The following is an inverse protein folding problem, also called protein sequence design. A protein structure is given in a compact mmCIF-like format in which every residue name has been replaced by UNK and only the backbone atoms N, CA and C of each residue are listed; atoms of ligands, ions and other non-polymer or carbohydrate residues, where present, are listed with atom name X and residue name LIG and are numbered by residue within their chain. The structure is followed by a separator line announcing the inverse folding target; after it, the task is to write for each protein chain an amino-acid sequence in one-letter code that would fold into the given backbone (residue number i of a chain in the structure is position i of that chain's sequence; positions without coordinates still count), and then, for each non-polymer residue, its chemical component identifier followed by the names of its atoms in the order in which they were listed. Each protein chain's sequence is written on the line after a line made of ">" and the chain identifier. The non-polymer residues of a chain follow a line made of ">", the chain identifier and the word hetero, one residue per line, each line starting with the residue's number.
data_IF_338819003617
#
_entry.id   IF_338819003617
#
_cell.length_a   1.000
_cell.length_b   1.000
_cell.length_c   1.000
_cell.angle_alpha   90.00
_cell.angle_beta   90.00
_cell.angle_gamma   90.00
#
_symmetry.space_group_name_H-M   'P 1'
#
loop_
_entity.id
_entity.type
_entity.pdbx_description
1 polymer ?
#
# COMPACT_ATOMS: atom_id res chain seq x y z
N UNK A 1 -11.95 8.01 -7.03
CA UNK A 1 -11.64 6.69 -5.93
C UNK A 1 -11.67 7.29 -4.77
N UNK A 2 -10.70 6.60 -4.00
CA UNK A 2 -10.47 7.07 -2.57
C UNK A 2 -10.06 8.36 -2.36
N UNK A 3 -9.02 8.96 -2.61
CA UNK A 3 -8.90 10.33 -2.26
C UNK A 3 -10.01 11.50 -2.45
N UNK A 4 -10.47 11.39 -3.08
CA UNK A 4 -11.67 12.17 -3.54
C UNK A 4 -12.77 12.20 -2.65
N UNK A 5 -13.21 10.80 -2.30
CA UNK A 5 -14.08 10.32 -1.08
C UNK A 5 -13.62 11.00 -0.14
N UNK A 6 -12.71 11.21 0.68
CA UNK A 6 -11.49 11.11 1.94
C UNK A 6 -11.15 12.85 1.86
N UNK A 7 -11.20 13.54 0.51
CA UNK A 7 -11.23 15.13 0.50
C UNK A 7 -12.68 15.58 0.59
N UNK A 8 -13.66 14.94 0.30
CA UNK A 8 -14.89 15.49 0.48
C UNK A 8 -15.04 14.87 1.65
N UNK A 9 -15.37 13.99 2.78
CA UNK A 9 -15.29 13.79 3.66
C UNK A 9 -14.54 14.72 4.97
N UNK A 10 -13.42 15.15 4.76
CA UNK A 10 -12.16 15.41 5.64
C UNK A 10 -12.19 16.73 5.17
N UNK A 11 -12.05 17.25 4.07
CA UNK A 11 -11.69 18.70 3.60
C UNK A 11 -10.26 18.60 2.95
N UNK A 12 -9.29 19.54 3.02
CA UNK A 12 -8.34 19.98 2.85
C UNK A 12 -7.33 19.72 4.62
N UNK A 13 -6.29 19.07 4.73
CA UNK A 13 -5.87 18.90 6.27
C UNK A 13 -5.28 20.66 6.08
N UNK A 14 -5.30 21.47 7.42
CA UNK A 14 -4.73 22.28 7.41
C UNK A 14 -4.88 22.53 9.17
N UNK A 15 -4.58 21.04 9.89
CA UNK A 15 -4.56 20.85 11.01
C UNK A 15 -2.99 20.71 11.27
N UNK A 16 -2.83 21.15 13.05
CA UNK A 16 -1.51 21.32 13.42
C UNK A 16 -0.94 19.77 13.88
N UNK A 17 -2.16 18.87 14.29
CA UNK A 17 -2.35 17.66 14.79
C UNK A 17 -3.54 16.42 14.98
N UNK A 18 -4.01 16.56 13.67
CA UNK A 18 -4.98 15.98 13.40
C UNK A 18 -5.88 15.95 11.44
N UNK A 19 -6.66 15.18 11.60
CA UNK A 19 -7.15 15.46 10.02
C UNK A 19 -7.63 16.68 9.70
N UNK A 20 -8.01 16.69 8.58
CA UNK A 20 -9.16 17.52 7.66
C UNK A 20 -10.78 18.00 8.75
N UNK A 21 -10.85 18.66 8.93
CA UNK A 21 -12.32 18.95 10.14
C UNK A 21 -13.42 18.88 9.15
N UNK A 22 -13.58 18.95 8.02
CA UNK A 22 -14.92 19.30 6.67
C UNK A 22 -16.37 18.51 7.69
N UNK A 23 -17.28 19.92 8.65
CA UNK A 23 -18.24 19.05 8.80
C UNK A 23 -19.42 18.64 7.64
N UNK A 24 -20.26 17.55 8.29
CA UNK A 24 -21.18 17.42 7.96
C UNK A 24 -22.29 18.56 6.99
N UNK A 25 -22.26 19.37 8.07
CA UNK A 25 -23.16 20.42 7.81
C UNK A 25 -23.12 21.20 6.23
N UNK A 26 -21.53 21.08 5.70
CA UNK A 26 -20.83 21.53 4.61
C UNK A 26 -22.10 20.73 3.39
N UNK A 27 -23.05 19.65 3.76
CA UNK A 27 -23.53 19.05 2.90
C UNK A 27 -25.11 19.40 2.29
N UNK A 28 -25.56 20.17 3.63
CA UNK A 28 -26.58 20.41 4.08
C UNK A 28 -27.13 21.69 2.72
N UNK A 29 -28.57 21.94 2.98
CA UNK A 29 -28.93 22.96 1.63
C UNK A 29 -29.84 23.24 2.36
N UNK A 30 -30.26 24.03 3.83
CA UNK A 30 -31.17 25.00 4.84
C UNK A 30 -30.51 25.87 5.41
N UNK A 31 -30.98 26.49 6.19
CA UNK A 31 -30.18 27.36 6.95
C UNK A 31 -29.49 26.70 8.21
N UNK A 32 -28.70 25.65 8.08
CA UNK A 32 -28.13 25.31 9.15
C UNK A 32 -26.77 25.00 8.54
N UNK A 33 -26.98 25.15 6.57
CA UNK A 33 -25.15 24.99 5.85
C UNK A 33 -24.28 25.70 6.42
N UNK A 34 -23.17 24.85 6.82
CA UNK A 34 -22.04 25.74 7.06
C UNK A 34 -20.88 26.82 5.50
N UNK A 35 -21.42 25.77 4.32
CA UNK A 35 -20.98 26.09 3.17
C UNK A 35 -21.79 25.87 1.98
N UNK A 36 -21.08 26.91 0.77
CA UNK A 36 -22.35 26.86 -0.20
C UNK A 36 -22.73 25.48 -0.97
N UNK A 37 -23.88 25.21 -1.52
CA UNK A 37 -23.50 24.10 -3.18
C UNK A 37 -23.16 22.79 -1.90
N UNK A 38 -23.69 22.43 -0.77
CA UNK A 38 -24.07 21.30 -0.53
C UNK A 38 -24.92 20.14 -0.91
N UNK A 39 -25.38 20.45 -1.92
CA UNK A 39 -26.77 19.66 -3.13
C UNK A 39 -25.39 19.21 -3.78
N UNK A 40 -24.64 19.87 -4.29
CA UNK A 40 -23.34 19.26 -5.51
C UNK A 40 -22.50 18.61 -5.31
N UNK A 41 -21.75 18.92 -3.25
CA UNK A 41 -21.32 18.46 -2.73
C UNK A 41 -22.10 16.57 -2.69
N UNK A 42 -22.62 16.65 -2.37
CA UNK A 42 -23.63 15.70 -1.51
C UNK A 42 -23.75 14.98 -3.02
N UNK A 43 -23.88 15.20 -4.22
CA UNK A 43 -23.90 14.38 -5.84
C UNK A 43 -22.74 14.03 -5.85
N UNK A 44 -21.87 14.99 -5.82
CA UNK A 44 -20.28 14.20 -6.34
C UNK A 44 -20.18 12.88 -5.14
N UNK A 45 -19.77 13.13 -3.83
CA UNK A 45 -19.51 12.24 -3.10
C UNK A 45 -20.70 11.17 -3.53
N UNK A 46 -21.78 11.16 -3.42
CA UNK A 46 -21.96 10.12 -4.28
C UNK A 46 -21.89 9.09 -5.60
N UNK A 47 -21.16 9.99 -6.35
CA UNK A 47 -20.87 9.79 -8.04
C UNK A 47 -19.65 8.83 -7.69
N UNK A 48 -18.99 9.80 -6.46
CA UNK A 48 -17.42 9.24 -6.89
C UNK A 48 -17.62 7.46 -5.77
N UNK A 49 -18.24 7.49 -4.92
CA UNK A 49 -18.67 6.12 -4.21
C UNK A 49 -18.95 5.24 -5.21
N UNK A 50 -19.77 5.41 -6.14
CA UNK A 50 -20.29 4.92 -7.49
C UNK A 50 -19.25 4.17 -8.19
N UNK A 51 -18.53 4.85 -8.51
CA UNK A 51 -17.46 4.65 -9.10
C UNK A 51 -16.61 3.93 -8.45
N UNK A 52 -16.15 3.73 -7.30
CA UNK A 52 -15.20 3.08 -6.72
C UNK A 52 -15.71 1.66 -6.27
N UNK A 53 -17.27 1.60 -6.11
CA UNK A 53 -17.80 0.39 -5.98
C UNK A 53 -17.70 -0.52 -7.49
N UNK A 54 -18.12 0.17 -8.11
CA UNK A 54 -18.63 -0.20 -9.77
C UNK A 54 -16.76 -0.81 -9.77
N UNK A 55 -15.91 -0.03 -10.15
CA UNK A 55 -14.11 -0.09 -10.22
C UNK A 55 -13.84 -1.35 -9.26
N UNK A 56 -14.01 -1.57 -8.10
CA UNK A 56 -14.04 -2.96 -7.31
C UNK A 56 -14.54 -4.08 -7.69
N UNK A 57 -15.78 -3.88 -8.26
CA UNK A 57 -16.42 -4.93 -8.82
C UNK A 57 -15.76 -5.74 -10.40
N UNK A 58 -14.98 -5.07 -10.82
CA UNK A 58 -14.32 -5.34 -12.01
C UNK A 58 -12.65 -6.53 -11.59
N UNK A 59 -12.57 -6.13 -10.48
CA UNK A 59 -11.59 -6.56 -9.68
C UNK A 59 -12.08 -8.11 -9.04
N UNK A 60 -12.89 -7.83 -9.01
CA UNK A 60 -14.10 -9.17 -7.82
C UNK A 60 -14.33 -10.48 -8.90
N UNK A 61 -14.57 -9.65 -9.95
CA UNK A 61 -15.25 -10.46 -10.99
C UNK A 61 -14.09 -11.27 -12.20
N UNK A 62 -12.21 -10.17 -12.20
CA UNK A 62 -11.45 -10.92 -12.88
C UNK A 62 -10.60 -12.15 -12.05
N UNK A 63 -11.19 -12.12 -10.54
CA UNK A 63 -10.94 -13.10 -9.40
C UNK A 63 -11.95 -14.14 -9.19
N UNK A 64 -13.22 -13.75 -9.76
CA UNK A 64 -14.33 -14.96 -9.27
C UNK A 64 -14.52 -16.25 -10.11
N UNK A 65 -14.45 -17.13 -8.96
CA UNK A 65 -14.17 -19.10 -9.55
C UNK A 65 -14.54 -19.10 -10.45
N UNK A 66 -14.87 -20.56 -11.38
CA UNK A 66 -15.74 -20.91 -12.33
C UNK A 66 -15.80 -20.12 -13.37
N UNK A 67 -15.08 -19.03 -13.59
CA UNK A 67 -15.45 -18.19 -15.14
C UNK A 67 -14.16 -18.08 -15.72
N UNK A 68 -14.05 -17.69 -16.65
CA UNK A 68 -13.03 -17.55 -18.18
C UNK A 68 -12.48 -15.88 -17.75
N UNK A 69 -12.05 -15.84 -16.71
CA UNK A 69 -11.23 -14.23 -16.13
C UNK A 69 -9.91 -14.58 -15.90
N UNK A 70 -9.05 -13.58 -15.46
CA UNK A 70 -8.03 -13.29 -15.15
C UNK A 70 -7.51 -14.90 -13.72
N UNK A 71 -8.25 -15.09 -12.93
CA UNK A 71 -7.76 -15.72 -12.45
C UNK A 71 -7.49 -17.31 -12.58
N UNK A 72 -8.53 -17.78 -13.50
CA UNK A 72 -8.67 -19.09 -14.52
C UNK A 72 -7.31 -19.05 -15.24
N UNK A 73 -6.78 -17.77 -16.03
CA UNK A 73 -5.46 -17.70 -16.45
C UNK A 73 -4.28 -17.84 -15.78
N UNK A 74 -4.19 -17.15 -15.08
CA UNK A 74 -3.61 -17.23 -13.49
C UNK A 74 -3.06 -18.55 -13.40
N UNK A 75 -3.96 -19.45 -12.44
CA UNK A 75 -3.86 -20.50 -12.14
C UNK A 75 -4.04 -21.84 -13.15
N UNK A 76 -4.50 -21.87 -14.04
CA UNK A 76 -4.22 -22.54 -15.04
C UNK A 76 -3.21 -22.76 -16.42
N UNK A 77 -2.46 -21.41 -16.00
CA UNK A 77 -1.54 -20.92 -16.36
C UNK A 77 -0.18 -21.73 -16.42
N UNK A 78 1.01 -21.35 -16.94
CA UNK A 78 2.02 -21.41 -16.67
C UNK A 78 3.03 -21.01 -15.35
N UNK A 79 2.64 -21.96 -14.06
CA UNK A 79 3.52 -22.08 -13.02
C UNK A 79 4.49 -20.87 -12.87
N UNK A 80 5.31 -21.41 -13.45
CA UNK A 80 6.70 -20.19 -13.62
C UNK A 80 6.22 -18.41 -13.65
N UNK A 81 5.71 -18.47 -14.66
CA UNK A 81 5.06 -17.46 -14.81
C UNK A 81 4.09 -16.42 -13.96
N UNK A 82 3.26 -17.49 -13.30
CA UNK A 82 2.75 -17.27 -12.33
C UNK A 82 3.23 -16.79 -10.45
N UNK A 83 4.49 -17.69 -10.67
CA UNK A 83 4.93 -17.51 -9.13
C UNK A 83 5.97 -15.79 -9.91
N UNK A 84 6.47 -15.37 -11.13
CA UNK A 84 7.34 -14.45 -11.66
C UNK A 84 6.54 -13.32 -11.02
N UNK A 85 5.21 -13.26 -11.62
CA UNK A 85 3.96 -12.15 -11.26
C UNK A 85 4.29 -12.13 -9.82
N UNK A 86 4.23 -13.16 -9.13
CA UNK A 86 3.60 -13.01 -7.75
C UNK A 86 4.77 -11.97 -7.01
N UNK A 87 6.06 -12.68 -7.54
CA UNK A 87 7.67 -12.26 -6.92
C UNK A 87 7.74 -10.75 -7.37
N UNK A 88 7.26 -10.62 -8.75
CA UNK A 88 7.10 -9.40 -9.39
C UNK A 88 6.72 -8.36 -8.81
N UNK A 89 5.16 -8.71 -8.84
CA UNK A 89 4.24 -7.24 -8.01
C UNK A 89 4.77 -7.29 -6.58
N UNK A 90 5.53 -8.28 -5.47
CA UNK A 90 5.04 -7.60 -4.19
C UNK A 90 6.75 -7.17 -4.06
N UNK A 91 7.60 -7.48 -5.14
CA UNK A 91 8.46 -6.62 -5.32
C UNK A 91 8.79 -4.92 -5.33
N UNK A 92 7.90 -4.97 -6.63
CA UNK A 92 7.76 -3.40 -6.89
C UNK A 92 6.43 -2.82 -5.95
N UNK A 93 5.73 -3.58 -5.35
CA UNK A 93 4.94 -2.87 -4.19
C UNK A 93 5.66 -2.52 -3.18
N UNK A 94 7.30 -3.43 -2.84
CA UNK A 94 8.05 -2.66 -1.30
C UNK A 94 8.74 -2.01 -1.86
N UNK A 95 9.61 -1.49 -2.92
CA UNK A 95 10.56 -1.06 -3.41
C UNK A 95 10.14 0.05 -3.84
N UNK A 96 9.26 -0.04 -5.66
CA UNK A 96 8.94 1.01 -6.31
C UNK A 96 7.74 1.55 -5.66
N UNK A 97 6.86 1.90 -5.45
CA UNK A 97 5.84 1.85 -4.51
C UNK A 97 5.71 2.84 -3.34
N UNK A 98 5.28 1.26 -2.04
CA UNK A 98 5.47 2.27 -1.03
C UNK A 98 7.01 2.52 -0.45
N UNK A 99 8.40 1.89 -0.78
CA UNK A 99 9.24 3.17 -0.57
C UNK A 99 9.75 4.10 -0.83
N UNK A 100 9.46 4.01 -2.56
CA UNK A 100 10.01 5.07 -3.30
C UNK A 100 9.07 6.08 -2.98
N UNK A 101 7.78 6.07 -3.78
CA UNK A 101 6.81 6.84 -4.02
C UNK A 101 6.11 7.42 -2.36
N UNK A 102 5.24 6.24 -2.38
CA UNK A 102 4.41 6.50 -0.84
C UNK A 102 5.46 6.76 0.02
N UNK A 103 6.59 7.04 0.76
CA UNK A 103 7.61 7.23 1.84
C UNK A 103 8.67 8.49 1.46
N UNK A 104 9.77 8.04 0.54
CA UNK A 104 10.80 8.61 0.52
C UNK A 104 10.16 9.98 -0.39
N UNK A 105 9.41 10.36 -0.80
CA UNK A 105 9.02 11.83 -1.65
C UNK A 105 8.64 12.45 -0.58
N UNK A 106 7.49 12.30 -0.20
CA UNK A 106 7.18 12.86 1.09
C UNK A 106 8.09 12.96 2.40
N UNK A 107 9.22 12.24 2.40
CA UNK A 107 10.44 12.26 3.03
C UNK A 107 11.44 13.27 2.71
N UNK A 108 11.83 13.56 1.54
CA UNK A 108 12.30 14.53 0.70
C UNK A 108 11.83 15.72 0.31
N UNK A 109 10.85 15.76 0.46
CA UNK A 109 9.89 17.28 0.06
C UNK A 109 9.40 17.60 1.65
N UNK A 110 9.17 16.52 2.38
CA UNK A 110 8.75 17.29 3.96
C UNK A 110 7.47 18.30 3.94
N UNK A 111 6.63 17.90 2.66
CA UNK A 111 5.05 18.08 2.80
C UNK A 111 4.26 17.10 3.02
N UNK A 112 3.27 17.85 4.27
CA UNK A 112 2.70 16.84 4.18
C UNK A 112 1.36 16.73 3.36
N UNK A 113 1.25 17.42 2.04
CA UNK A 113 0.38 17.28 0.85
C UNK A 113 0.99 16.54 0.35
N UNK A 114 2.30 15.78 0.47
CA UNK A 114 2.69 14.79 -0.90
C UNK A 114 2.98 13.14 -0.02
N UNK A 115 2.02 13.32 1.61
CA UNK A 115 1.68 11.77 2.19
C UNK A 115 0.67 11.78 1.69
N UNK A 116 0.21 9.95 1.55
CA UNK A 116 -0.60 9.41 0.85
C UNK A 116 -2.06 10.01 0.80
N UNK A 117 -2.30 10.12 2.65
CA UNK A 117 -4.03 10.02 2.54
C UNK A 117 -3.78 10.97 3.61
N UNK A 118 -3.27 12.14 2.95
CA UNK A 118 -2.97 13.85 3.43
C UNK A 118 -4.06 14.07 4.07
N UNK A 119 -5.54 14.04 3.77
CA UNK A 119 -6.68 14.60 4.53
C UNK A 119 -7.47 14.30 5.52
N UNK A 120 -6.75 12.78 5.55
CA UNK A 120 -7.37 12.10 7.39
C UNK A 120 -6.58 11.23 7.82
N UNK A 121 -5.23 11.63 8.14
CA UNK A 121 -4.18 11.29 8.49
C UNK A 121 -4.22 9.50 8.41
N UNK A 122 -4.54 8.82 7.36
CA UNK A 122 -4.64 7.05 7.62
C UNK A 122 -3.21 7.17 6.56
N UNK A 123 -2.40 7.42 6.08
CA UNK A 123 -1.32 7.34 5.61
C UNK A 123 -0.18 5.93 6.61
N UNK A 124 -0.37 6.33 7.88
CA UNK A 124 0.34 4.84 8.73
C UNK A 124 -0.23 3.68 8.11
N UNK A 125 -1.97 4.05 8.22
CA UNK A 125 -2.92 2.24 8.10
C UNK A 125 -2.42 2.15 6.61
N UNK A 126 -2.31 2.54 5.67
CA UNK A 126 -1.80 2.98 4.51
C UNK A 126 -0.66 1.71 4.57
N UNK A 127 0.27 2.12 4.63
CA UNK A 127 1.68 1.86 4.76
C UNK A 127 1.33 0.46 5.10
N UNK A 128 1.19 0.17 6.58
CA UNK A 128 0.75 -1.25 7.03
C UNK A 128 0.30 -2.35 6.69
N UNK A 129 -0.62 -1.66 5.48
CA UNK A 129 -1.26 -2.89 5.41
C UNK A 129 -0.94 -2.85 3.65
N UNK A 130 -0.57 -2.27 3.11
CA UNK A 130 0.52 -3.04 2.25
C UNK A 130 1.58 -3.80 2.36
N UNK A 131 2.71 -3.54 3.81
CA UNK A 131 3.63 -3.90 3.60
C UNK A 131 3.38 -5.86 4.59
N UNK A 132 1.68 -5.69 5.08
CA UNK A 132 1.09 -7.07 5.80
C UNK A 132 0.79 -7.56 4.35
N UNK A 133 0.46 -6.93 3.10
CA UNK A 133 -0.01 -7.34 2.27
C UNK A 133 1.14 -8.56 1.65
N UNK A 134 2.32 -7.59 1.31
CA UNK A 134 3.63 -7.97 0.80
C UNK A 134 3.81 -9.53 1.74
N UNK A 135 3.80 -9.28 3.34
CA UNK A 135 4.48 -10.80 3.75
C UNK A 135 2.84 -11.61 3.45
N UNK A 136 2.19 -11.58 3.62
CA UNK A 136 0.69 -12.31 3.64
C UNK A 136 0.73 -13.43 2.44
N UNK A 137 1.29 -12.70 0.94
CA UNK A 137 1.54 -13.08 -0.51
C UNK A 137 2.92 -13.84 0.14
N UNK A 138 3.69 -13.56 0.45
CA UNK A 138 4.96 -13.94 0.56
C UNK A 138 4.75 -15.47 1.55
N UNK A 139 4.27 -15.59 2.42
CA UNK A 139 4.09 -16.67 3.79
C UNK A 139 2.77 -17.81 3.48
N UNK A 140 2.07 -17.15 2.45
CA UNK A 140 0.52 -17.84 1.83
C UNK A 140 -0.40 -17.68 3.06
N UNK A 141 0.07 -16.52 3.63
CA UNK A 141 -1.22 -16.45 5.10
C UNK A 141 -1.91 -15.29 4.86
N UNK A 142 -3.63 -15.42 5.65
CA UNK A 142 -4.19 -13.88 5.43
C UNK A 142 -5.17 -15.05 6.20
N UNK A 143 -5.84 -13.99 7.32
CA UNK A 143 -6.98 -13.77 7.96
C UNK A 143 -7.01 -15.90 8.61
N UNK A 144 -7.82 -16.69 8.14
CA UNK A 144 -8.15 -17.32 8.50
C UNK A 144 -7.57 -18.63 7.54
N UNK A 145 -6.93 -18.35 6.41
CA UNK A 145 -5.83 -19.14 5.45
C UNK A 145 -4.76 -19.03 6.30
N UNK A 146 -4.32 -20.41 5.98
CA UNK A 146 -2.50 -20.69 5.89
C UNK A 146 -2.37 -21.85 4.89
N UNK A 147 -2.05 -21.56 4.46
CA UNK A 147 -1.78 -22.48 3.22
C UNK A 147 -0.12 -22.38 2.81
N UNK A 148 0.45 -23.01 1.21
CA UNK A 148 1.42 -22.81 1.27
C UNK A 148 1.84 -21.27 0.80
N UNK A 149 3.22 -21.20 1.15
CA UNK A 149 3.84 -19.53 0.47
C UNK A 149 5.02 -19.80 -0.13
N UNK A 150 5.51 -18.56 -1.14
CA UNK A 150 6.78 -18.47 -2.02
C UNK A 150 7.61 -18.57 -0.61
N UNK A 151 8.30 -18.67 1.02
CA UNK A 151 8.89 -18.73 1.80
C UNK A 151 9.15 -20.60 1.95
N UNK A 152 7.99 -21.32 1.74
CA UNK A 152 8.23 -23.02 1.10
C UNK A 152 9.08 -23.53 -0.04
N UNK A 153 8.40 -22.58 -1.46
CA UNK A 153 9.73 -22.67 -2.45
C UNK A 153 11.27 -22.27 -1.89
N UNK A 154 11.01 -20.99 -1.69
CA UNK A 154 12.86 -20.03 -0.95
C UNK A 154 13.79 -21.43 -0.57
N UNK A 155 12.87 -22.00 0.48
CA UNK A 155 13.46 -22.59 1.59
C UNK A 155 14.11 -23.94 1.17
N UNK A 156 12.91 -24.45 0.11
CA UNK A 156 13.50 -25.90 -0.64
C UNK A 156 14.61 -25.36 -1.66
N UNK A 157 15.11 -24.12 -2.25
CA UNK A 157 16.20 -24.26 -2.84
C UNK A 157 16.96 -23.14 -2.15
N UNK A 158 16.55 -22.48 -1.38
CA UNK A 158 18.14 -21.88 -0.55
C UNK A 158 17.46 -21.46 0.91
N UNK A 159 17.75 -22.33 2.22
CA UNK A 159 17.41 -22.12 3.51
C UNK A 159 17.64 -20.64 3.89
N UNK A 160 18.70 -20.53 3.24
CA UNK A 160 19.71 -19.45 3.92
C UNK A 160 18.67 -17.96 3.50
N UNK A 161 18.56 -18.00 1.92
CA UNK A 161 17.74 -16.86 1.72
C UNK A 161 16.39 -16.91 2.11
N UNK A 162 15.98 -18.11 2.65
CA UNK A 162 14.68 -17.92 3.02
C UNK A 162 14.73 -17.29 4.48
N UNK A 163 15.72 -17.42 5.36
CA UNK A 163 15.21 -16.89 6.47
C UNK A 163 16.11 -15.63 6.50
N UNK A 164 16.51 -14.91 5.36
CA UNK A 164 17.12 -13.62 5.40
C UNK A 164 15.90 -12.45 4.75
N UNK A 165 14.92 -13.15 4.04
CA UNK A 165 13.56 -12.59 3.55
C UNK A 165 12.69 -12.32 4.42
N UNK A 166 12.52 -13.62 5.57
CA UNK A 166 11.74 -13.58 6.16
C UNK A 166 12.29 -12.69 7.20
N UNK A 167 13.44 -12.26 7.83
CA UNK A 167 13.79 -11.28 8.50
C UNK A 167 13.63 -9.69 7.74
N UNK A 168 13.88 -9.75 7.13
CA UNK A 168 13.69 -8.29 6.41
C UNK A 168 12.12 -7.95 6.09
N UNK A 169 11.27 -8.87 5.93
CA UNK A 169 9.62 -8.94 6.11
C UNK A 169 9.15 -8.13 7.39
N UNK A 170 9.94 -8.98 8.83
CA UNK A 170 9.26 -8.61 9.71
C UNK A 170 10.49 -7.47 10.23
N UNK A 171 11.54 -6.87 9.53
CA UNK A 171 12.83 -5.46 9.96
C UNK A 171 11.72 -4.79 9.29
N UNK A 172 11.02 -4.18 8.31
CA UNK A 172 10.25 -3.68 7.51
C UNK A 172 8.53 -2.99 7.63
N UNK A 173 7.97 -4.50 8.79
CA UNK A 173 6.98 -4.01 8.87
C UNK A 173 7.46 -3.55 10.70
N UNK A 174 8.10 -3.90 11.77
CA UNK A 174 8.80 -3.26 12.51
C UNK A 174 9.35 -1.94 12.47
N UNK A 175 9.91 -1.97 11.70
CA UNK A 175 10.23 -0.15 11.25
C UNK A 175 8.97 0.76 10.88
N UNK A 176 8.04 0.41 10.06
CA UNK A 176 6.88 0.46 9.82
C UNK A 176 5.85 1.10 11.12
N UNK A 177 5.54 0.12 12.18
CA UNK A 177 4.98 0.71 12.91
C UNK A 177 5.92 1.00 14.24
N UNK A 178 7.04 1.39 14.05
CA UNK A 178 7.78 2.12 15.08
C UNK A 178 7.49 3.88 14.58
N UNK A 179 6.64 4.06 13.47
CA UNK A 179 6.07 5.49 12.63
C UNK A 179 5.68 6.30 13.71
N UNK A 180 6.08 7.79 13.69
CA UNK A 180 5.29 8.15 14.84
C UNK A 180 3.77 8.47 13.91
N UNK A 181 3.30 8.59 14.53
CA UNK A 181 1.71 9.02 14.09
C UNK A 181 1.35 10.18 14.49
N UNK A 182 0.57 11.13 13.48
CA UNK A 182 0.40 11.04 12.22
C UNK A 182 1.60 11.14 11.25
N UNK A 183 1.73 10.75 10.17
CA UNK A 183 2.48 10.21 9.62
C UNK A 183 3.50 11.86 8.79
N UNK A 184 2.89 12.29 8.65
CA UNK A 184 2.98 14.30 8.60
C UNK A 184 3.57 14.93 9.92
N UNK A 185 3.29 14.33 10.93
CA UNK A 185 4.32 14.81 12.06
C UNK A 185 4.93 14.21 12.42
N UNK A 186 5.65 13.29 11.84
CA UNK A 186 6.81 12.45 11.77
C UNK A 186 7.60 13.11 10.32
N UNK A 187 6.92 13.91 9.77
CA UNK A 187 8.15 14.45 8.94
C UNK A 187 8.99 15.79 9.43
N UNK A 188 9.73 15.27 9.64
CA UNK A 188 10.51 16.12 10.56
C UNK A 188 11.60 16.95 9.72
N UNK A 189 12.45 18.24 10.45
CA UNK A 189 13.70 17.91 9.97
C UNK A 189 14.73 17.05 9.82
N UNK A 190 15.36 16.55 8.97
CA UNK A 190 16.48 15.52 8.82
C UNK A 190 17.35 15.10 9.88
N UNK A 191 17.16 13.97 10.34
CA UNK A 191 17.83 13.52 11.48
C UNK A 191 17.31 13.74 13.05
N UNK A 192 15.56 14.27 12.64
CA UNK A 192 14.88 14.06 13.66
C UNK A 192 14.33 12.87 14.44
N UNK A 193 13.92 12.37 15.30
CA UNK A 193 13.38 10.97 15.58
C UNK A 193 11.95 10.27 14.93
N UNK A 194 11.45 11.02 14.32
CA UNK A 194 10.48 11.09 13.32
C UNK A 194 10.83 10.76 12.00
N UNK A 195 11.50 11.30 11.24
CA UNK A 195 12.59 11.17 10.16
C UNK A 195 13.44 9.95 10.06
N UNK A 196 14.21 9.66 10.96
CA UNK A 196 15.05 8.65 11.20
C UNK A 196 14.22 7.37 10.89
N UNK A 197 13.04 7.13 11.58
CA UNK A 197 12.14 6.55 11.50
C UNK A 197 11.22 5.72 10.19
N UNK A 198 11.50 6.92 9.21
CA UNK A 198 10.93 6.64 8.05
C UNK A 198 12.02 6.53 6.95
N UNK A 199 12.97 7.17 7.46
CA UNK A 199 13.65 6.71 6.75
C UNK A 199 14.49 5.28 6.74
N UNK A 200 14.21 4.46 8.52
CA UNK A 200 15.00 3.20 8.71
C UNK A 200 13.67 2.05 7.86
N UNK A 201 12.59 3.31 7.95
CA UNK A 201 11.16 1.75 7.12
C UNK A 201 11.62 2.06 5.85
N UNK A 202 12.04 3.23 4.84
CA UNK A 202 11.92 2.65 3.30
C UNK A 202 13.41 2.33 3.34
N UNK A 203 14.50 2.54 3.59
CA UNK A 203 15.47 1.35 3.92
C UNK A 203 15.02 -0.43 3.66
N UNK A 204 14.26 -0.62 4.91
CA UNK A 204 14.26 -2.02 4.68
C UNK A 204 13.52 -2.50 3.95
N UNK A 205 12.21 -1.57 3.27
CA UNK A 205 11.39 -1.75 2.28
C UNK A 205 12.25 -1.47 0.85
N UNK A 206 13.55 -0.59 0.82
CA UNK A 206 14.36 -1.08 -0.36
C UNK A 206 15.25 -2.73 -0.22
N UNK A 207 15.58 -2.89 1.11
CA UNK A 207 16.82 -4.40 1.08
C UNK A 207 15.47 -5.58 0.52
N UNK A 208 13.84 -5.20 0.98
CA UNK A 208 13.43 -6.23 0.98
C UNK A 208 13.03 -6.94 -0.85
N UNK A 209 12.80 -5.39 -1.42
CA UNK A 209 12.67 -5.35 -2.67
C UNK A 209 13.72 -5.99 -3.37
N UNK A 210 15.19 -5.77 -3.17
CA UNK A 210 16.19 -6.28 -3.42
C UNK A 210 16.52 -7.33 -3.24
N UNK A 211 16.48 -8.09 -2.16
CA UNK A 211 15.99 -9.42 -1.86
C UNK A 211 15.07 -10.37 -2.62
N UNK A 212 13.78 -9.61 -2.87
CA UNK A 212 12.91 -10.54 -4.06
C UNK A 212 13.33 -10.61 -4.93
N UNK A 213 14.59 -10.09 -5.55
CA UNK A 213 15.13 -10.26 -6.96
C UNK A 213 16.04 -11.42 -6.70
N UNK A 214 16.38 -11.46 -5.67
CA UNK A 214 17.94 -12.98 -5.36
C UNK A 214 16.39 -13.47 -4.92
N UNK A 215 15.71 -13.86 -4.63
CA UNK A 215 14.15 -14.89 -4.83
C UNK A 215 13.76 -15.35 -5.76
N UNK A 216 13.52 -14.31 -6.85
CA UNK A 216 13.23 -14.71 -8.25
C UNK A 216 14.18 -15.63 -9.09
N UNK A 217 15.76 -15.22 -8.70
CA UNK A 217 16.93 -16.01 -9.52
C UNK A 217 17.26 -17.17 -8.72
N UNK A 218 17.08 -17.46 -7.36
CA UNK A 218 17.12 -18.35 -6.94
C UNK A 218 16.03 -19.67 -7.56
N UNK A 219 14.69 -19.16 -7.77
CA UNK A 219 13.47 -20.05 -8.37
C UNK A 219 14.17 -20.27 -9.49
N UNK A 220 14.72 -19.61 -10.10
CA UNK A 220 15.03 -20.34 -11.58
C UNK A 220 13.64 -19.19 -12.59
N UNK A 221 13.16 -17.70 -11.98
CA UNK A 221 12.52 -17.48 -12.71
C UNK A 221 12.68 -16.38 -13.42
N UNK A 222 14.31 -16.39 -14.06
CA UNK A 222 14.68 -15.02 -14.88
C UNK A 222 14.89 -13.88 -14.08
N UNK A 223 15.38 -12.85 -14.69
CA UNK A 223 15.74 -11.27 -14.20
C UNK A 223 14.16 -10.85 -14.05
N UNK A 224 13.83 -10.53 -13.11
CA UNK A 224 12.69 -9.35 -12.61
C UNK A 224 13.34 -7.98 -12.07
N UNK A 225 12.33 -6.54 -12.46
CA UNK A 225 12.40 -5.51 -12.10
C UNK A 225 11.45 -5.33 -11.03
N UNK A 226 12.08 -4.47 -9.66
CA UNK A 226 11.30 -4.22 -9.08
C UNK A 226 10.75 -2.44 -8.72
N UNK A 227 11.90 -2.00 -9.82
CA UNK A 227 11.34 -0.55 -10.13
C UNK A 227 9.88 -0.51 -10.57
N UNK A 228 9.45 0.92 -10.49
CA UNK A 228 8.23 0.80 -11.15
C UNK A 228 8.33 1.26 -12.57
N UNK A 229 7.17 0.92 -13.47
CA UNK A 229 7.64 0.09 -15.20
C UNK A 229 6.78 1.76 -15.59
N UNK A 230 8.00 2.14 -16.45
CA UNK A 230 7.86 3.36 -17.68
C UNK A 230 6.65 3.53 -18.13
#
# INVERSE_FOLDING_TARGET
>A
GYHAIEFLLWGQDTSSDGPGTRPWQDYLTDMEATAPNGDRRGQFLKLAAEILVEDLATLVDAWAPGADNYRKAFTEGDPDEALRKIVTAIGILSKGELAGERMDVALDSLDQEDEHSCFSDNTHIDIKMNALGIQNVYLGRYDYYDGPGLNDLVAAADPALNDAMIDLLEKSLVAIEAIPVPFDQALGAQGSDGWNKIDAAVNALFDQGDQLVEVAAALGLGAISVDLPE
#
